data_IF_329529403744
#
_entry.id   IF_329529403744
#
_cell.length_a   1.000
_cell.length_b   1.000
_cell.length_c   1.000
_cell.angle_alpha   90.00
_cell.angle_beta   90.00
_cell.angle_gamma   90.00
#
_symmetry.space_group_name_H-M   'P 1'
#
loop_
_entity.id
_entity.type
_entity.pdbx_description
1 polymer ?
#
# COMPACT_ATOMS: atom_id res chain seq x y z
N UNK A 1 -13.83 -8.24 -2.22
CA UNK A 1 -12.58 -8.63 -3.24
C UNK A 1 -11.53 -8.45 -2.34
N UNK A 2 -10.20 -9.11 -3.37
CA UNK A 2 -9.14 -10.20 -2.75
C UNK A 2 -7.70 -8.87 -3.10
N UNK A 3 -7.45 -8.14 -2.78
CA UNK A 3 -5.76 -7.53 -3.02
C UNK A 3 -4.80 -8.20 -2.75
N UNK A 4 -3.78 -8.00 -3.49
CA UNK A 4 -2.66 -8.89 -3.73
C UNK A 4 -2.06 -7.50 -3.13
N UNK A 5 -0.89 -7.58 -2.13
CA UNK A 5 -0.29 -6.40 -1.29
C UNK A 5 1.34 -6.76 -1.43
N UNK A 6 2.45 -5.38 -1.87
CA UNK A 6 3.45 -5.81 -2.18
C UNK A 6 3.84 -4.69 -1.34
N UNK A 7 4.97 -4.28 -0.58
CA UNK A 7 5.62 -3.47 -0.13
C UNK A 7 7.24 -4.06 0.01
N UNK A 8 7.87 -2.42 -0.25
CA UNK A 8 9.15 -2.87 -0.80
C UNK A 8 9.60 -1.10 -0.18
N UNK A 9 11.37 -1.62 -0.63
CA UNK A 9 11.95 -0.03 -0.28
C UNK A 9 12.53 0.10 1.02
N UNK A 10 12.47 1.20 1.86
CA UNK A 10 12.55 1.32 3.57
C UNK A 10 12.00 0.95 4.07
N UNK A 11 10.55 0.43 4.04
CA UNK A 11 9.65 -0.39 4.61
C UNK A 11 9.37 -1.88 4.79
N UNK A 12 10.38 -2.34 3.75
CA UNK A 12 10.58 -4.02 3.71
C UNK A 12 10.32 -4.62 4.59
N UNK A 13 10.98 -3.81 5.51
CA UNK A 13 10.92 -4.87 6.90
C UNK A 13 9.51 -4.91 7.52
N UNK A 14 8.03 -4.53 7.38
CA UNK A 14 7.47 -4.40 7.73
C UNK A 14 6.43 -5.17 7.10
N UNK A 15 7.14 -5.60 5.74
CA UNK A 15 6.71 -6.77 4.55
C UNK A 15 6.69 -7.77 5.59
N UNK A 16 7.35 -8.03 6.30
CA UNK A 16 7.40 -9.43 7.17
C UNK A 16 6.03 -9.70 8.29
N UNK A 17 5.46 -8.67 8.17
CA UNK A 17 4.81 -8.66 9.27
C UNK A 17 3.31 -8.53 8.75
N UNK A 18 3.28 -8.28 7.64
CA UNK A 18 2.04 -8.00 7.00
C UNK A 18 1.38 -8.72 5.70
N UNK A 19 0.21 -9.21 5.86
CA UNK A 19 -0.20 -10.25 4.79
C UNK A 19 -0.23 -9.59 3.38
N UNK A 20 0.01 -11.17 2.87
CA UNK A 20 0.37 -10.86 1.10
C UNK A 20 -0.98 -10.52 0.41
N UNK A 21 -1.91 -10.49 1.22
CA UNK A 21 -3.65 -10.37 0.39
C UNK A 21 -4.56 -9.61 1.30
N UNK A 22 -5.16 -8.44 0.88
CA UNK A 22 -5.79 -8.27 1.74
C UNK A 22 -7.34 -8.68 1.45
N UNK A 23 -8.63 -8.21 2.24
CA UNK A 23 -9.80 -8.97 1.91
C UNK A 23 -10.10 -7.32 2.46
N UNK A 24 -11.10 -6.62 1.54
CA UNK A 24 -11.89 -5.36 1.59
C UNK A 24 -12.53 -5.45 0.70
N UNK A 25 -14.11 -4.53 1.41
CA UNK A 25 -14.63 -4.18 0.34
C UNK A 25 -15.25 -3.91 -0.96
N UNK A 26 -16.05 -4.18 -1.42
CA UNK A 26 -16.21 -3.94 -3.16
C UNK A 26 -15.99 -2.41 -3.19
N UNK A 27 -15.24 -1.69 -4.05
CA UNK A 27 -15.57 0.06 -3.98
C UNK A 27 -14.66 0.49 -2.98
N UNK A 28 -13.43 -0.09 -2.49
CA UNK A 28 -12.41 0.44 -1.73
C UNK A 28 -12.04 1.44 -2.36
N UNK A 29 -11.19 2.37 -1.84
CA UNK A 29 -10.23 3.02 -1.88
C UNK A 29 -9.08 2.90 -2.19
N UNK A 30 -8.21 2.88 -2.94
CA UNK A 30 -6.61 3.21 -2.89
C UNK A 30 -6.41 3.42 -1.28
N UNK A 31 -6.51 4.51 -1.01
CA UNK A 31 -6.14 5.28 0.32
C UNK A 31 -6.59 4.64 1.57
N UNK A 32 -7.71 3.95 1.55
CA UNK A 32 -8.09 3.46 2.59
C UNK A 32 -8.08 1.81 2.67
N UNK A 33 -7.62 0.97 1.57
CA UNK A 33 -6.65 0.28 2.00
C UNK A 33 -5.81 0.27 2.24
N UNK A 34 -4.64 1.33 2.06
CA UNK A 34 -3.46 1.38 2.71
C UNK A 34 -3.58 1.67 4.56
N UNK A 35 -4.56 2.75 4.43
CA UNK A 35 -5.23 2.47 5.88
C UNK A 35 -5.38 1.69 7.04
N UNK A 36 -6.26 0.81 6.36
CA UNK A 36 -6.18 -0.53 6.48
C UNK A 36 -4.83 -1.40 6.78
N UNK A 37 -4.24 -1.30 5.90
CA UNK A 37 -2.61 -2.02 6.05
C UNK A 37 -2.14 -1.36 7.65
N UNK A 38 -2.02 0.42 7.39
CA UNK A 38 -1.21 0.56 8.43
C UNK A 38 -1.92 0.04 9.85
N UNK A 39 -2.95 -0.14 10.49
CA UNK A 39 -3.61 -1.09 10.92
C UNK A 39 -3.02 -2.37 12.15
N UNK A 40 -2.46 -2.84 10.54
CA UNK A 40 -1.57 -4.03 10.83
C UNK A 40 -0.23 -3.74 11.12
N UNK A 41 0.66 -1.97 11.06
CA UNK A 41 1.97 -2.21 11.50
C UNK A 41 2.28 -2.70 12.79
N UNK A 42 3.29 -2.62 13.39
CA UNK A 42 3.69 -2.68 14.33
C UNK A 42 3.18 -0.97 15.21
N UNK A 43 3.13 -0.91 16.61
CA UNK A 43 2.56 0.35 17.31
C UNK A 43 3.39 1.77 16.59
N UNK A 44 2.72 2.32 16.10
CA UNK A 44 3.46 3.66 15.92
C UNK A 44 4.16 3.76 14.38
N UNK A 45 4.70 2.75 13.95
CA UNK A 45 4.79 2.59 12.22
C UNK A 45 3.45 3.09 11.29
N UNK A 46 3.71 3.90 10.49
CA UNK A 46 2.94 4.59 9.05
C UNK A 46 3.87 4.43 7.90
N UNK A 47 3.38 4.26 6.81
CA UNK A 47 3.61 4.09 5.40
C UNK A 47 3.85 6.04 5.42
N UNK A 48 5.36 6.16 4.84
CA UNK A 48 5.20 7.73 4.68
C UNK A 48 4.53 8.60 3.49
N UNK A 49 4.19 9.84 3.52
CA UNK A 49 3.31 10.49 2.74
C UNK A 49 3.97 10.52 1.42
N UNK A 50 5.25 10.39 0.99
CA UNK A 50 5.85 10.10 0.17
C UNK A 50 6.58 8.34 -0.49
N UNK A 51 5.74 7.32 0.34
CA UNK A 51 5.92 6.43 -0.31
C UNK A 51 4.97 6.16 -1.69
N UNK A 52 5.52 5.52 -2.42
CA UNK A 52 5.05 5.67 -4.24
C UNK A 52 3.76 4.39 -3.81
N UNK A 53 3.24 4.38 -4.72
CA UNK A 53 1.78 3.70 -4.87
C UNK A 53 1.83 3.53 -6.26
N UNK A 54 1.57 2.20 -6.49
CA UNK A 54 1.49 1.89 -7.95
C UNK A 54 0.01 0.49 -7.84
N UNK A 55 -0.84 0.42 -8.69
CA UNK A 55 -2.16 -0.67 -9.04
C UNK A 55 -1.66 -1.63 -10.08
N UNK A 56 -1.58 -2.54 -9.92
CA UNK A 56 -1.52 -3.73 -11.20
C UNK A 56 -0.30 -3.28 -12.22
N UNK A 57 0.11 -2.28 -11.58
CA UNK A 57 1.67 -2.20 -12.39
C UNK A 57 1.51 -0.64 -13.27
N UNK A 58 0.30 -0.20 -13.16
CA UNK A 58 0.21 1.56 -13.16
C UNK A 58 0.44 2.23 -11.85
N UNK A 59 1.46 3.08 -11.81
CA UNK A 59 1.97 4.20 -11.21
C UNK A 59 1.05 5.42 -10.70
N UNK A 60 0.36 5.60 -9.71
CA UNK A 60 -0.47 6.65 -9.22
C UNK A 60 0.20 7.57 -8.49
N UNK A 61 1.37 7.98 -7.88
CA UNK A 61 1.87 9.21 -7.54
C UNK A 61 2.09 8.86 -5.89
N UNK A 62 2.30 9.44 -4.98
CA UNK A 62 2.70 9.01 -3.45
C UNK A 62 1.66 8.64 -2.91
N UNK A 63 1.52 8.29 -1.25
CA UNK A 63 0.24 7.83 -0.87
C UNK A 63 -0.09 9.32 -0.39
N UNK A 64 0.36 10.81 -0.08
CA UNK A 64 -0.09 11.92 0.13
C UNK A 64 -0.81 12.79 -0.77
N UNK A 65 -0.45 12.10 -2.20
CA UNK A 65 -1.21 12.56 -3.68
C UNK A 65 -1.72 11.74 -4.41
N UNK A 66 -2.68 10.59 -3.93
CA UNK A 66 -3.37 9.39 -4.32
C UNK A 66 -4.38 10.19 -5.06
N UNK A 67 -4.78 9.56 -6.29
CA UNK A 67 -6.16 9.73 -7.13
C UNK A 67 -7.18 9.32 -5.95
N UNK A 68 -8.49 9.49 -5.80
CA UNK A 68 -9.35 9.14 -5.16
C UNK A 68 -9.78 7.84 -6.30
N UNK A 69 -9.49 6.85 -6.55
CA UNK A 69 -9.52 5.98 -7.33
C UNK A 69 -9.93 4.31 -6.67
N UNK A 70 -10.70 3.35 -6.83
CA UNK A 70 -11.10 2.33 -6.46
C UNK A 70 -10.21 1.39 -6.63
N UNK A 71 -10.07 0.02 -5.43
CA UNK A 71 -9.20 -1.01 -6.40
C UNK A 71 -10.12 -1.88 -6.91
N UNK A 72 -9.99 -2.95 -7.29
CA UNK A 72 -10.58 -4.01 -8.52
C UNK A 72 -10.43 -4.90 -7.82
N UNK A 73 -10.97 -6.40 -7.82
CA UNK A 73 -10.87 -8.02 -7.41
C UNK A 73 -9.54 -8.15 -8.66
N UNK A 74 -8.72 -8.93 -7.29
CA UNK A 74 -6.83 -8.99 -7.65
C UNK A 74 -6.31 -8.20 -7.73
N UNK A 75 -6.35 -7.07 -7.84
CA UNK A 75 -5.19 -6.07 -8.28
C UNK A 75 -4.45 -6.35 -7.21
N UNK A 76 -2.89 -5.84 -7.80
CA UNK A 76 -2.09 -5.62 -7.05
C UNK A 76 -1.58 -4.43 -6.54
N UNK A 77 -1.49 -4.12 -5.09
CA UNK A 77 -1.47 -3.32 -4.79
C UNK A 77 -0.29 -3.09 -4.24
N UNK A 78 0.86 -2.28 -4.74
CA UNK A 78 2.43 -1.80 -3.97
C UNK A 78 2.96 -0.70 -4.03
N UNK A 79 3.09 -0.71 -3.04
CA UNK A 79 4.09 0.24 -1.75
C UNK A 79 5.38 0.13 -1.92
N UNK A 80 5.69 1.48 -2.51
CA UNK A 80 7.49 1.27 -2.37
C UNK A 80 7.60 2.85 -1.29
N UNK A 81 8.14 2.00 -0.11
CA UNK A 81 8.97 3.79 0.90
C UNK A 81 10.47 3.95 0.06
N UNK A 82 10.22 5.35 -0.05
CA UNK A 82 11.73 5.64 -0.19
C UNK A 82 12.66 4.90 0.24
N UNK A 83 14.02 4.78 -0.43
CA UNK A 83 15.45 4.52 0.62
C UNK A 83 15.58 5.48 0.12
N UNK A 84 16.69 6.28 1.27
CA UNK A 84 17.39 6.93 1.53
C UNK A 84 18.77 6.91 0.80
N UNK A 85 19.16 7.06 -0.31
CA UNK A 85 20.17 6.29 -1.10
C UNK A 85 21.59 7.16 -0.64
N UNK A 86 22.45 6.21 -0.39
CA UNK A 86 24.03 6.89 -0.10
C UNK A 86 24.87 5.14 -0.22
#
# INVERSE_FOLDING_TARGET
MKVRVVVTGRSYHASSNLPREIEVPDGTTIAAAIDQLEQQLEQGETFPASCLVAVSGQHLGTRGTLPDQQLRDNDELMLVAPVAGG
#
